data_IF_708444823922
#
_entry.id   IF_708444823922
#
_cell.length_a   1.000
_cell.length_b   1.000
_cell.length_c   1.000
_cell.angle_alpha   90.00
_cell.angle_beta   90.00
_cell.angle_gamma   90.00
#
_symmetry.space_group_name_H-M   'P 1'
#
loop_
_entity.id
_entity.type
_entity.pdbx_description
1 polymer ?
#
# COMPACT_ATOMS: atom_id res chain seq x y z
N UNK A 1 -11.89 15.33 22.44
CA UNK A 1 -11.85 13.83 21.36
C UNK A 1 -13.47 14.35 20.33
N UNK A 2 -12.54 15.23 19.66
CA UNK A 2 -13.90 15.95 18.92
C UNK A 2 -13.26 16.70 17.60
N UNK A 3 -14.23 16.02 16.65
CA UNK A 3 -14.34 16.42 15.07
C UNK A 3 -13.52 15.55 14.06
N UNK A 4 -14.61 15.10 13.23
CA UNK A 4 -14.26 13.84 12.14
C UNK A 4 -12.79 14.22 11.41
N UNK A 5 -12.65 15.67 11.10
CA UNK A 5 -11.18 15.96 9.94
C UNK A 5 -10.26 15.85 11.00
N UNK A 6 -9.70 15.48 12.05
CA UNK A 6 -8.94 15.48 13.29
C UNK A 6 -8.54 14.03 12.96
N UNK A 7 -9.91 12.85 13.00
CA UNK A 7 -9.43 11.46 12.64
C UNK A 7 -8.80 10.93 11.34
N UNK A 8 -9.50 11.75 10.18
CA UNK A 8 -9.18 11.36 9.04
C UNK A 8 -7.90 12.09 8.44
N UNK A 9 -7.75 12.74 9.07
CA UNK A 9 -6.01 13.54 8.91
C UNK A 9 -4.57 12.67 9.67
N UNK A 10 -5.19 11.82 11.12
CA UNK A 10 -4.38 10.89 11.50
C UNK A 10 -4.32 9.88 10.56
N UNK A 11 -5.42 9.52 9.92
CA UNK A 11 -5.77 8.17 9.41
C UNK A 11 -5.02 8.77 7.92
N UNK A 12 -4.97 9.34 6.94
CA UNK A 12 -4.37 10.30 6.04
C UNK A 12 -2.76 10.10 6.60
N UNK A 13 -2.42 10.59 7.44
CA UNK A 13 -1.19 11.01 8.02
C UNK A 13 -0.67 9.60 8.32
N UNK A 14 -0.98 8.53 8.92
CA UNK A 14 -0.66 7.09 9.10
C UNK A 14 -0.28 6.28 7.64
N UNK A 15 -1.42 6.06 7.03
CA UNK A 15 -1.22 5.84 5.42
C UNK A 15 -0.38 5.96 4.68
N UNK A 16 0.07 8.01 5.18
CA UNK A 16 0.98 8.48 3.90
C UNK A 16 2.58 8.04 4.52
N UNK A 17 2.53 7.76 5.63
CA UNK A 17 3.51 7.15 6.58
C UNK A 17 4.25 6.19 6.09
N UNK A 18 3.00 4.98 5.49
CA UNK A 18 3.61 3.82 4.99
C UNK A 18 3.81 3.69 3.54
N UNK A 19 3.21 4.64 2.38
CA UNK A 19 2.91 4.74 0.86
C UNK A 19 4.01 4.78 0.73
N UNK A 20 4.86 5.87 1.33
CA UNK A 20 6.38 6.76 1.22
C UNK A 20 7.14 5.59 0.90
N UNK A 21 7.73 4.67 2.13
CA UNK A 21 8.51 3.50 1.69
C UNK A 21 8.11 2.52 0.97
N UNK A 22 6.93 2.38 0.47
CA UNK A 22 6.85 1.06 -0.43
C UNK A 22 6.44 2.11 -1.84
N UNK A 23 6.37 3.49 -2.07
CA UNK A 23 6.57 4.43 -3.49
C UNK A 23 8.47 3.95 -3.58
N UNK A 24 9.31 4.01 -2.79
CA UNK A 24 10.35 4.41 -2.81
C UNK A 24 10.99 2.97 -3.67
N UNK A 25 10.61 2.02 -2.92
CA UNK A 25 11.35 0.76 -3.59
C UNK A 25 10.50 0.44 -4.75
N UNK A 26 9.55 0.93 -5.30
CA UNK A 26 8.81 0.49 -6.48
C UNK A 26 9.40 1.36 -7.67
N UNK A 27 10.09 2.63 -7.22
CA UNK A 27 11.43 3.66 -8.11
C UNK A 27 12.32 2.92 -8.16
N UNK A 28 12.94 3.08 -7.17
CA UNK A 28 14.67 2.06 -7.03
C UNK A 28 14.35 0.58 -8.15
N UNK A 29 13.60 -0.71 -8.06
CA UNK A 29 13.42 -1.27 -8.96
C UNK A 29 13.04 -0.79 -10.70
N UNK A 30 12.12 0.18 -10.94
CA UNK A 30 12.36 0.22 -11.97
C UNK A 30 13.43 1.53 -12.34
N UNK A 31 14.21 2.35 -11.55
CA UNK A 31 15.75 2.94 -11.51
C UNK A 31 16.77 2.03 -11.88
N UNK A 32 16.84 0.57 -11.28
CA UNK A 32 17.31 -0.58 -11.30
C UNK A 32 17.28 -1.42 -12.99
N UNK A 33 15.74 -1.48 -13.38
CA UNK A 33 15.60 -2.44 -14.36
C UNK A 33 15.45 -1.69 -15.72
N UNK A 34 14.74 -0.42 -15.23
CA UNK A 34 14.66 1.01 -16.76
C UNK A 34 16.00 0.95 -17.75
N UNK A 35 17.38 0.77 -17.52
CA UNK A 35 18.18 0.39 -18.08
C UNK A 35 18.60 -0.68 -19.17
N UNK A 36 17.96 -1.84 -18.49
CA UNK A 36 18.24 -2.81 -19.00
C UNK A 36 16.92 -3.34 -20.13
N UNK A 37 15.83 -2.32 -19.76
CA UNK A 37 14.62 -2.65 -21.06
C UNK A 37 15.19 -2.06 -22.22
N UNK A 38 16.31 -0.74 -22.28
CA UNK A 38 16.57 0.16 -22.97
C UNK A 38 17.91 -0.32 -23.50
N UNK A 39 18.95 -1.51 -23.09
CA UNK A 39 19.96 -2.01 -23.50
C UNK A 39 19.31 -2.69 -24.58
N UNK A 40 20.64 -2.51 -25.90
CA UNK A 40 20.10 -3.85 -27.21
C UNK A 40 20.90 -4.47 -27.69
N UNK A 41 22.18 -4.62 -26.50
CA UNK A 41 23.48 -5.89 -26.13
C UNK A 41 23.27 -7.04 -26.51
N UNK A 42 23.93 -7.47 -27.05
CA UNK A 42 23.71 -9.18 -27.14
C UNK A 42 23.30 -9.71 -25.89
N UNK A 43 22.28 -10.59 -25.91
CA UNK A 43 22.20 -11.14 -24.51
C UNK A 43 21.07 -10.10 -23.67
N UNK A 44 20.67 -8.48 -24.56
CA UNK A 44 19.19 -8.37 -23.66
C UNK A 44 18.25 -8.66 -23.81
N UNK A 45 17.51 -9.30 -24.63
CA UNK A 45 16.82 -10.07 -25.13
C UNK A 45 16.63 -11.43 -23.77
N UNK A 46 17.48 -11.79 -23.71
CA UNK A 46 17.18 -12.68 -22.24
C UNK A 46 16.70 -12.26 -21.46
N UNK A 47 17.68 -11.00 -21.11
CA UNK A 47 17.44 -9.92 -19.78
C UNK A 47 16.00 -9.32 -19.77
N UNK A 48 15.54 -8.51 -20.69
CA UNK A 48 13.99 -8.52 -20.79
C UNK A 48 13.20 -9.05 -20.71
N UNK A 49 12.92 -10.45 -21.13
CA UNK A 49 12.17 -11.50 -20.54
C UNK A 49 12.16 -12.04 -19.20
N UNK A 50 13.32 -11.56 -18.35
CA UNK A 50 13.01 -11.94 -17.30
C UNK A 50 12.61 -10.55 -16.17
N UNK A 51 13.22 -9.21 -17.12
CA UNK A 51 12.90 -8.01 -16.26
C UNK A 51 11.63 -7.96 -16.45
N UNK A 52 11.17 -7.68 -17.66
CA UNK A 52 9.51 -7.27 -17.52
C UNK A 52 8.51 -8.09 -17.10
N UNK A 53 8.33 -9.31 -16.35
CA UNK A 53 7.61 -9.95 -15.65
C UNK A 53 7.34 -9.21 -14.09
N UNK A 54 9.00 -9.13 -13.64
CA UNK A 54 9.01 -8.45 -12.42
C UNK A 54 8.81 -7.42 -12.18
N UNK A 55 8.75 -6.05 -13.15
CA UNK A 55 8.40 -5.01 -13.42
C UNK A 55 6.55 -4.83 -13.13
N UNK A 56 6.33 -6.10 -14.33
CA UNK A 56 4.87 -6.06 -14.21
C UNK A 56 4.14 -6.71 -12.61
N UNK A 57 4.86 -7.51 -12.41
CA UNK A 57 4.41 -8.19 -10.93
C UNK A 57 4.69 -7.25 -9.68
N UNK A 58 6.06 -6.60 -9.39
CA UNK A 58 6.05 -5.46 -8.72
C UNK A 58 5.04 -4.51 -8.54
N UNK A 59 4.59 -3.87 -10.08
CA UNK A 59 3.41 -3.35 -9.97
C UNK A 59 2.17 -3.65 -9.36
N UNK A 60 1.67 -4.56 -9.70
CA UNK A 60 0.41 -5.04 -9.86
C UNK A 60 0.48 -5.77 -8.29
N UNK A 61 1.51 -6.01 -7.63
CA UNK A 61 1.23 -6.30 -6.16
C UNK A 61 1.61 -4.96 -5.04
N UNK A 62 2.10 -3.84 -5.63
CA UNK A 62 2.01 -2.92 -4.99
C UNK A 62 0.37 -2.08 -4.89
N UNK A 63 0.20 -2.03 -6.44
CA UNK A 63 -1.68 -1.77 -6.08
C UNK A 63 -2.51 -2.49 -5.43
N UNK A 64 -2.39 -3.44 -5.51
CA UNK A 64 -2.97 -4.81 -4.53
C UNK A 64 -2.69 -4.58 -3.04
N UNK A 65 -1.54 -3.92 -3.08
CA UNK A 65 -1.26 -3.77 -1.35
C UNK A 65 -1.90 -2.10 -0.89
N UNK A 66 -1.73 -1.20 -2.06
CA UNK A 66 -2.15 0.13 -1.61
C UNK A 66 -3.92 0.04 -1.73
N UNK A 67 -4.32 -0.76 -2.71
CA UNK A 67 -5.95 -1.17 -2.78
C UNK A 67 -6.63 -1.97 -1.11
N UNK A 68 -5.65 -3.09 -0.77
CA UNK A 68 -6.05 -3.98 0.24
C UNK A 68 -5.55 -2.94 1.77
N UNK A 69 -4.66 -2.54 1.74
CA UNK A 69 -4.31 -2.07 3.19
C UNK A 69 -5.30 -0.84 3.60
N UNK A 70 -6.02 -0.07 2.24
CA UNK A 70 -7.31 1.08 3.15
C UNK A 70 -8.36 0.35 3.45
N UNK A 71 -8.39 -0.84 2.70
CA UNK A 71 -9.85 -2.32 2.92
C UNK A 71 -9.54 -2.44 4.42
N UNK A 72 -8.10 -3.39 4.37
CA UNK A 72 -8.28 -3.80 5.63
C UNK A 72 -7.72 -3.12 6.97
N UNK A 73 -7.76 -1.95 6.78
CA UNK A 73 -7.43 -1.02 7.80
C UNK A 73 -8.93 -0.49 8.08
N UNK A 74 -9.81 0.06 6.91
CA UNK A 74 -11.16 0.41 7.38
C UNK A 74 -11.91 -0.30 7.93
N UNK A 75 -12.07 -1.54 7.81
CA UNK A 75 -12.47 -3.23 8.48
C UNK A 75 -11.97 -3.06 9.75
N UNK A 76 -10.87 -3.17 10.11
CA UNK A 76 -10.66 -3.01 11.55
C UNK A 76 -10.94 -1.62 12.33
N UNK A 77 -10.88 -0.46 11.59
CA UNK A 77 -11.68 0.58 12.50
C UNK A 77 -13.33 0.24 12.76
N UNK A 78 -13.81 -0.05 11.69
CA UNK A 78 -15.21 -0.57 12.06
C UNK A 78 -15.65 -1.34 13.21
N UNK A 79 -14.76 -2.93 12.87
CA UNK A 79 -14.32 -4.00 14.13
C UNK A 79 -13.98 -2.92 15.55
N UNK A 80 -13.28 -1.80 15.63
CA UNK A 80 -12.72 -1.70 16.69
C UNK A 80 -13.97 -0.27 17.75
N UNK A 81 -14.45 0.01 16.50
CA UNK A 81 -15.90 0.86 16.71
C UNK A 81 -17.07 0.54 17.31
N UNK A 82 -16.97 -0.86 16.73
CA UNK A 82 -18.33 -1.74 17.29
C UNK A 82 -18.01 -2.63 18.71
N UNK A 83 -16.81 -2.55 19.09
CA UNK A 83 -16.57 -3.72 20.05
C UNK A 83 -16.18 -1.91 21.39
N UNK A 84 -16.05 -0.92 21.17
CA UNK A 84 -15.88 0.45 21.62
C UNK A 84 -17.70 0.63 21.85
N UNK A 85 -18.35 0.60 20.75
CA UNK A 85 -20.05 0.62 21.12
C UNK A 85 -20.66 -0.46 22.20
N UNK A 86 -19.93 -1.74 22.08
CA UNK A 86 -20.26 -2.58 22.73
C UNK A 86 -20.01 -2.43 23.73
N UNK A 87 -19.21 -2.10 24.84
CA UNK A 87 -18.73 -1.59 25.92
C UNK A 87 -18.67 -0.65 26.87
N UNK A 88 -19.26 0.34 26.06
CA UNK A 88 -20.21 1.77 25.69
C UNK A 88 -21.69 1.78 26.63
N UNK A 89 -22.33 0.23 26.61
CA UNK A 89 -23.44 0.07 27.14
C UNK A 89 -23.35 -0.46 28.49
N UNK A 90 -23.24 -0.53 29.20
CA UNK A 90 -23.05 -1.09 30.83
C UNK A 90 -24.57 -1.22 30.60
N UNK A 91 -25.09 -2.56 31.09
CA UNK A 91 -26.72 -2.40 31.03
C UNK A 91 -27.22 -2.17 32.49
N UNK A 92 -28.16 -1.32 32.01
CA UNK A 92 -28.78 -0.52 32.66
C UNK A 92 -29.88 -0.93 32.56
N UNK A 93 -30.50 -2.46 33.19
CA UNK A 93 -31.35 -3.02 33.86
C UNK A 93 -31.03 -4.11 35.19
#
# INVERSE_FOLDING_TARGET
LGSLPELDEALVHGAVKRARPKMMTVAAAFMGLLPIMWSTSAGADVMKRIAAPMIGGLFTSFLLELLVYPAVYKLWLQRQEAKRLGHALPAER
#
